data_IF_153606786986
#
_entry.id   IF_153606786986
#
_cell.length_a   1.000
_cell.length_b   1.000
_cell.length_c   1.000
_cell.angle_alpha   90.00
_cell.angle_beta   90.00
_cell.angle_gamma   90.00
#
_symmetry.space_group_name_H-M   'P 1'
#
loop_
_entity.id
_entity.type
_entity.pdbx_description
1 polymer ?
#
# COMPACT_ATOMS: atom_id res chain seq x y z
N UNK A 1 -14.78 2.55 -17.06
CA UNK A 1 -13.73 3.31 -17.39
C UNK A 1 -12.97 2.36 -16.44
N UNK A 2 -11.91 1.74 -16.05
CA UNK A 2 -11.05 1.05 -15.36
C UNK A 2 -10.33 1.99 -14.68
N UNK A 3 -10.81 2.18 -13.06
CA UNK A 3 -9.65 3.08 -12.25
C UNK A 3 -8.58 2.82 -12.19
N UNK A 4 -7.49 3.72 -12.00
CA UNK A 4 -6.64 3.91 -11.11
C UNK A 4 -6.24 4.82 -10.37
N UNK A 5 -6.01 4.32 -9.54
CA UNK A 5 -5.19 5.30 -8.14
C UNK A 5 -3.78 4.61 -7.44
N UNK A 6 -2.74 5.02 -7.09
CA UNK A 6 -1.74 4.71 -6.30
C UNK A 6 -1.20 5.33 -4.95
N UNK A 7 -0.51 5.22 -4.22
CA UNK A 7 -0.24 6.03 -2.97
C UNK A 7 1.26 5.28 -2.42
N UNK A 8 1.90 6.34 -1.68
CA UNK A 8 2.85 5.76 -0.86
C UNK A 8 2.83 6.48 0.40
N UNK A 9 3.97 5.98 1.56
CA UNK A 9 3.45 6.38 3.33
C UNK A 9 4.98 6.17 3.43
N UNK A 10 5.72 7.37 4.21
CA UNK A 10 7.32 7.02 5.02
C UNK A 10 7.19 7.50 6.39
N UNK A 11 5.56 7.02 6.41
CA UNK A 11 5.48 7.25 8.13
C UNK A 11 5.99 6.15 9.25
N UNK A 12 6.95 6.37 9.42
CA UNK A 12 7.62 5.43 10.82
C UNK A 12 7.20 4.37 10.97
N UNK A 13 5.84 3.94 11.24
CA UNK A 13 4.81 3.77 12.07
C UNK A 13 4.62 2.64 10.68
N UNK A 14 4.09 1.31 10.31
CA UNK A 14 3.66 0.59 9.90
C UNK A 14 2.20 0.64 9.97
N UNK A 15 1.48 0.80 11.22
CA UNK A 15 -0.08 0.93 11.00
C UNK A 15 -0.72 2.31 10.72
N UNK A 16 0.47 3.86 10.63
CA UNK A 16 -0.38 4.87 10.12
C UNK A 16 0.03 4.49 8.85
N UNK A 17 1.38 4.15 8.10
CA UNK A 17 1.56 3.87 7.06
C UNK A 17 0.46 3.34 6.16
N UNK A 18 0.16 2.30 6.68
CA UNK A 18 -0.86 1.58 5.86
C UNK A 18 -2.25 2.31 5.95
N UNK A 19 -2.87 2.65 6.65
CA UNK A 19 -3.97 3.91 7.61
C UNK A 19 -3.80 4.82 5.70
N UNK A 20 -3.10 5.33 5.72
CA UNK A 20 -2.19 6.57 4.93
C UNK A 20 -2.93 6.08 3.46
N UNK A 21 -1.94 5.34 3.11
CA UNK A 21 -2.01 4.72 1.52
C UNK A 21 -3.42 4.29 1.28
N UNK A 22 -3.91 3.17 2.26
CA UNK A 22 -5.29 2.72 1.70
C UNK A 22 -6.27 3.80 1.40
N UNK A 23 -6.50 4.59 2.98
CA UNK A 23 -7.37 6.15 2.89
C UNK A 23 -7.05 6.83 1.43
N UNK A 24 -5.94 7.05 0.93
CA UNK A 24 -5.84 7.62 -0.14
C UNK A 24 -6.66 6.78 -1.61
N UNK A 25 -5.76 5.13 -1.49
CA UNK A 25 -6.22 4.69 -2.69
C UNK A 25 -7.80 4.83 -2.90
N UNK A 26 -8.26 4.74 -1.26
CA UNK A 26 -9.77 4.57 -1.09
C UNK A 26 -10.68 6.54 -1.84
N UNK A 27 -10.28 6.76 -1.87
CA UNK A 27 -10.03 8.32 -2.61
C UNK A 27 -10.22 8.35 -3.72
N UNK A 28 -9.08 7.75 -4.69
CA UNK A 28 -8.94 7.83 -5.16
C UNK A 28 -9.58 6.90 -6.37
N UNK A 29 -9.84 5.18 -6.47
CA UNK A 29 -10.51 4.43 -6.78
C UNK A 29 -11.83 3.76 -5.96
N UNK A 30 -12.30 4.18 -4.77
CA UNK A 30 -13.33 3.71 -3.94
C UNK A 30 -13.05 2.56 -3.66
N UNK A 31 -13.29 1.72 -3.11
CA UNK A 31 -13.42 0.31 -1.99
C UNK A 31 -13.32 -0.97 -2.92
N UNK A 32 -13.27 -2.06 -2.71
CA UNK A 32 -13.19 -2.68 -3.38
C UNK A 32 -12.41 -3.09 -4.56
N UNK A 33 -11.19 -2.56 -4.93
CA UNK A 33 -11.02 -2.68 -6.67
C UNK A 33 -10.76 -4.48 -7.00
N UNK A 34 -10.71 -4.37 -8.26
CA UNK A 34 -10.64 -5.99 -8.85
C UNK A 34 -8.73 -6.60 -8.47
N UNK A 35 -7.70 -5.49 -8.42
CA UNK A 35 -6.44 -6.30 -7.78
C UNK A 35 -5.46 -4.79 -6.91
N UNK A 36 -5.25 -4.91 -5.84
CA UNK A 36 -4.22 -4.32 -5.51
C UNK A 36 -2.85 -4.79 -5.35
N UNK A 37 -1.56 -3.49 -5.62
CA UNK A 37 -0.71 -4.32 -5.37
C UNK A 37 0.18 -3.53 -4.48
N UNK A 38 0.84 -4.01 -3.47
CA UNK A 38 1.24 -3.96 -2.14
C UNK A 38 2.79 -4.04 -2.75
N UNK A 39 3.88 -3.22 -2.15
CA UNK A 39 4.96 -3.05 -1.79
C UNK A 39 6.01 -2.58 -0.22
N UNK A 40 6.29 -3.27 0.19
CA UNK A 40 6.47 -3.11 1.39
C UNK A 40 8.09 -2.98 1.54
N UNK A 41 8.68 -2.07 2.31
CA UNK A 41 10.01 -1.69 2.44
C UNK A 41 10.57 -2.59 3.27
N UNK A 42 12.17 -2.33 3.65
CA UNK A 42 12.70 -3.52 4.31
C UNK A 42 12.51 -2.95 5.81
N UNK A 43 12.31 -1.73 6.05
CA UNK A 43 11.96 -1.96 7.07
C UNK A 43 10.99 -2.48 8.03
N UNK A 44 9.56 -2.66 7.29
CA UNK A 44 8.50 -3.44 7.47
C UNK A 44 8.14 -4.80 7.39
N UNK A 45 9.41 -5.22 7.08
CA UNK A 45 9.16 -7.17 7.08
C UNK A 45 8.58 -7.49 8.20
N UNK A 46 9.29 -6.96 9.02
CA UNK A 46 8.40 -7.71 10.23
C UNK A 46 7.11 -7.27 10.93
N UNK A 47 6.42 -6.73 9.96
CA UNK A 47 4.63 -6.28 10.37
C UNK A 47 4.04 -7.02 8.60
N UNK A 48 4.44 -7.16 7.47
CA UNK A 48 4.13 -7.66 6.03
C UNK A 48 2.70 -8.60 6.79
N UNK A 49 2.80 -9.10 7.14
CA UNK A 49 1.60 -10.05 7.79
C UNK A 49 0.30 -8.97 7.91
N UNK A 50 0.59 -8.11 8.84
CA UNK A 50 -0.49 -7.32 10.00
C UNK A 50 -0.79 -6.08 8.39
N UNK A 51 0.61 -5.74 7.70
CA UNK A 51 0.04 -4.34 6.73
C UNK A 51 -0.97 -5.39 5.54
N UNK A 52 -0.88 -6.44 5.11
CA UNK A 52 -1.69 -7.18 4.16
C UNK A 52 -3.11 -7.34 4.68
N UNK A 53 -2.89 -8.01 6.11
CA UNK A 53 -4.48 -8.41 6.98
C UNK A 53 -5.44 -7.09 6.59
N UNK A 54 -4.43 -5.89 7.28
CA UNK A 54 -5.03 -3.97 7.23
C UNK A 54 -5.76 -4.08 5.95
N UNK A 55 -4.86 -4.30 4.56
CA UNK A 55 -5.59 -4.17 3.46
C UNK A 55 -6.43 -4.45 2.73
N UNK A 56 -6.33 -6.22 3.65
CA UNK A 56 -7.88 -6.67 3.18
C UNK A 56 -8.79 -6.65 3.82
N UNK A 57 -8.84 -6.15 5.16
CA UNK A 57 -10.08 -5.38 5.99
C UNK A 57 -10.45 -4.02 5.11
N UNK A 58 -9.87 -3.22 5.06
CA UNK A 58 -9.94 -1.72 4.53
C UNK A 58 -10.49 -1.44 3.41
N UNK A 59 -9.35 -2.62 1.95
CA UNK A 59 -9.58 -1.66 0.75
C UNK A 59 -10.30 -3.10 0.15
N UNK A 60 -10.30 -4.08 0.90
CA UNK A 60 -11.29 -5.30 0.10
C UNK A 60 -11.14 -5.86 -1.61
N UNK A 61 -9.59 -6.04 -1.94
CA UNK A 61 -9.37 -5.86 -2.92
C UNK A 61 -9.67 -7.79 -3.40
N UNK A 62 -10.32 -7.52 -4.37
CA UNK A 62 -10.44 -9.01 -5.24
C UNK A 62 -8.92 -10.17 -4.86
N UNK A 63 -7.95 -9.33 -5.42
CA UNK A 63 -6.85 -9.82 -5.41
C UNK A 63 -5.90 -9.18 -4.81
N UNK A 64 -5.18 -9.45 -3.70
CA UNK A 64 -3.62 -8.34 -3.07
C UNK A 64 -2.93 -9.51 -3.47
N UNK A 65 -1.63 -9.07 -3.91
CA UNK A 65 -0.64 -9.22 -4.74
C UNK A 65 0.96 -8.13 -4.47
N UNK A 66 1.84 -8.88 -4.03
CA UNK A 66 2.98 -7.73 -3.79
C UNK A 66 4.19 -8.18 -3.35
N UNK A 67 4.98 -7.74 -2.96
CA UNK A 67 6.49 -7.88 -2.76
C UNK A 67 6.69 -7.09 -1.94
N UNK A 68 8.71 -7.36 -1.45
CA UNK A 68 9.04 -6.33 -0.48
C UNK A 68 9.65 -5.54 -1.47
N UNK A 69 10.41 -4.72 -1.57
CA UNK A 69 11.38 -4.04 -2.38
C UNK A 69 12.29 -2.70 -1.58
N UNK A 70 13.25 -2.62 -2.33
CA UNK A 70 14.84 -1.57 -1.36
C UNK A 70 14.26 -0.55 -1.95
N UNK A 71 13.22 -0.30 -3.41
CA UNK A 71 12.95 1.48 -3.39
C UNK A 71 11.10 1.01 -4.39
N UNK A 72 10.74 1.88 -3.45
CA UNK A 72 9.08 2.19 -4.48
C UNK A 72 8.80 3.25 -5.11
N UNK A 73 8.26 3.47 -6.32
CA UNK A 73 7.97 4.36 -6.82
C UNK A 73 6.51 4.39 -6.95
N UNK A 74 5.36 5.46 -6.73
CA UNK A 74 4.12 5.45 -6.31
C UNK A 74 3.76 7.13 -7.28
N UNK A 75 3.01 7.22 -7.88
CA UNK A 75 2.68 8.50 -8.72
C UNK A 75 3.72 9.17 -9.19
N UNK A 76 3.95 10.26 -8.71
CA UNK A 76 5.78 11.09 -9.27
C UNK A 76 6.37 11.09 -8.25
N UNK A 77 6.55 10.04 -7.29
CA UNK A 77 7.23 9.94 -6.03
C UNK A 77 8.30 8.54 -5.80
N UNK A 78 9.24 8.82 -5.42
CA UNK A 78 10.06 7.41 -5.10
C UNK A 78 10.80 7.74 -3.82
N UNK A 79 10.37 6.59 -3.22
CA UNK A 79 11.05 6.25 -1.78
C UNK A 79 12.37 5.24 -2.38
N UNK A 80 13.36 5.40 -1.58
CA UNK A 80 14.61 4.39 -1.81
C UNK A 80 15.11 4.39 0.03
N UNK A 81 15.37 3.69 0.86
CA UNK A 81 15.79 3.26 1.57
C UNK A 81 15.07 3.85 3.13
N UNK A 82 13.79 4.01 2.80
CA UNK A 82 12.99 5.15 3.78
C UNK A 82 11.99 3.76 4.07
N UNK A 83 11.46 4.30 5.45
CA UNK A 83 9.82 3.40 5.66
C UNK A 83 8.97 3.60 4.86
#
# INVERSE_FOLDING_TARGET
MASFGAAISEHPDAAFAVGEVVGAVVEAVGEAPDIALLFVSGHDLGAVEEIASAVRALLRPGVLAGCTAVGVIGNDYEAEEAP
#
